data_IF_810294943075
#
_entry.id   IF_810294943075
#
_cell.length_a   1.000
_cell.length_b   1.000
_cell.length_c   1.000
_cell.angle_alpha   90.00
_cell.angle_beta   90.00
_cell.angle_gamma   90.00
#
_symmetry.space_group_name_H-M   'P 1'
#
loop_
_entity.id
_entity.type
_entity.pdbx_description
1 polymer ?
#
# COMPACT_ATOMS: atom_id res chain seq x y z
N UNK A 1 -26.91 -14.84 31.66
CA UNK A 1 -25.68 -14.64 32.12
C UNK A 1 -25.04 -15.89 31.72
N UNK A 2 -24.27 -15.47 30.29
CA UNK A 2 -23.95 -16.84 29.70
C UNK A 2 -22.36 -16.13 29.78
N UNK A 3 -21.45 -17.38 30.73
CA UNK A 3 -20.13 -17.13 31.19
C UNK A 3 -19.45 -18.02 29.85
N UNK A 4 -18.53 -17.28 28.84
CA UNK A 4 -17.87 -17.96 27.88
C UNK A 4 -16.78 -18.76 28.87
N UNK A 5 -16.71 -19.82 27.84
CA UNK A 5 -15.57 -20.85 28.51
C UNK A 5 -13.89 -20.36 28.43
N UNK A 6 -13.53 -20.09 29.37
CA UNK A 6 -12.06 -19.87 29.61
C UNK A 6 -10.82 -20.58 28.50
N UNK A 7 -10.58 -20.35 27.34
CA UNK A 7 -9.53 -21.13 26.68
C UNK A 7 -8.16 -20.93 26.82
N UNK A 8 -7.55 -21.89 27.72
CA UNK A 8 -6.14 -21.81 28.28
C UNK A 8 -4.73 -21.59 26.81
N UNK A 9 -3.91 -20.93 27.01
CA UNK A 9 -2.81 -20.66 26.36
C UNK A 9 -2.40 -21.87 25.71
N UNK A 10 -2.47 -22.89 26.24
CA UNK A 10 -2.07 -23.89 26.35
C UNK A 10 -2.82 -25.01 24.49
N UNK A 11 -4.27 -24.72 24.75
CA UNK A 11 -4.94 -25.21 23.47
C UNK A 11 -5.02 -23.89 22.63
N UNK A 12 -4.93 -22.49 22.39
CA UNK A 12 -4.60 -22.53 21.39
C UNK A 12 -3.38 -22.40 20.77
N UNK A 13 -2.00 -22.66 21.58
CA UNK A 13 -0.85 -23.49 21.25
C UNK A 13 -1.33 -24.93 20.23
N UNK A 14 -1.85 -25.76 20.93
CA UNK A 14 -2.17 -27.03 20.27
C UNK A 14 -3.04 -26.53 18.72
N UNK A 15 -4.01 -26.05 19.03
CA UNK A 15 -4.94 -25.50 17.61
C UNK A 15 -4.09 -24.88 16.58
N UNK A 16 -2.93 -24.15 16.88
CA UNK A 16 -1.95 -23.96 15.83
C UNK A 16 -1.49 -24.59 15.53
N UNK A 17 -0.76 -25.37 16.28
CA UNK A 17 0.17 -26.54 15.58
C UNK A 17 -0.45 -27.61 14.63
N UNK A 18 -2.01 -27.60 14.72
CA UNK A 18 -2.25 -29.12 13.28
C UNK A 18 -2.84 -28.65 12.23
N UNK A 19 -2.73 -27.14 12.13
CA UNK A 19 -2.94 -26.53 10.87
C UNK A 19 -2.14 -26.20 10.03
N UNK A 20 -0.60 -26.63 10.38
CA UNK A 20 0.60 -26.48 9.76
C UNK A 20 1.37 -27.52 8.72
N UNK A 21 0.28 -28.33 8.22
CA UNK A 21 0.62 -29.87 6.80
C UNK A 21 -0.32 -29.53 6.32
N UNK A 22 -0.51 -28.47 4.77
CA UNK A 22 -0.98 -29.23 3.89
C UNK A 22 -0.30 -28.39 2.97
N UNK A 23 1.18 -27.92 2.69
CA UNK A 23 1.25 -27.14 1.20
C UNK A 23 0.98 -28.28 0.42
N UNK A 24 -0.37 -28.23 -0.36
CA UNK A 24 -1.15 -29.02 -1.84
C UNK A 24 -0.04 -28.10 -2.44
N UNK A 25 0.61 -28.51 -3.52
CA UNK A 25 1.35 -28.10 -4.64
C UNK A 25 0.13 -27.43 -5.23
N UNK A 26 -0.07 -26.01 -5.62
CA UNK A 26 -1.12 -25.54 -6.88
C UNK A 26 -0.83 -26.28 -8.16
N UNK A 27 -1.75 -26.65 -8.87
CA UNK A 27 -1.75 -26.98 -9.77
C UNK A 27 -0.95 -26.23 -11.20
N UNK A 28 0.25 -25.99 -11.78
CA UNK A 28 0.86 -24.99 -12.63
C UNK A 28 -0.52 -24.92 -14.24
N UNK A 29 -1.40 -23.87 -13.76
CA UNK A 29 -2.31 -23.34 -14.85
C UNK A 29 -3.48 -22.51 -14.12
N UNK A 30 -3.07 -22.26 -13.10
CA UNK A 30 -3.95 -20.73 -12.92
C UNK A 30 -3.61 -19.57 -13.71
N UNK A 31 -4.61 -18.58 -14.41
CA UNK A 31 -4.05 -17.40 -14.67
C UNK A 31 -3.58 -16.72 -13.47
N UNK A 32 -2.27 -16.87 -13.46
CA UNK A 32 -1.43 -16.22 -12.22
C UNK A 32 -2.12 -14.71 -12.15
N UNK A 33 -2.96 -14.41 -10.97
CA UNK A 33 -3.56 -13.18 -10.65
C UNK A 33 -2.48 -12.06 -11.12
N UNK A 34 -2.45 -11.37 -11.48
CA UNK A 34 -1.51 -10.23 -11.65
C UNK A 34 -1.54 -9.55 -10.24
N UNK A 35 -0.82 -9.26 -9.78
CA UNK A 35 -0.65 -8.18 -8.47
C UNK A 35 -0.82 -6.60 -8.37
N UNK A 36 -1.50 -5.72 -7.79
CA UNK A 36 -2.35 -5.15 -8.20
C UNK A 36 -2.11 -3.91 -7.07
N UNK A 37 -1.94 -2.66 -6.72
CA UNK A 37 -2.32 -1.81 -5.51
C UNK A 37 -2.78 -2.50 -4.50
N UNK A 38 -3.01 -2.33 -3.53
CA UNK A 38 -3.47 -2.59 -1.98
C UNK A 38 -4.25 -1.74 -2.04
N UNK A 39 -4.37 -0.34 -1.98
CA UNK A 39 -4.98 0.46 -1.89
C UNK A 39 -5.18 1.54 -2.78
N UNK A 40 -6.32 2.13 -3.14
CA UNK A 40 -6.64 3.65 -4.24
C UNK A 40 -5.60 5.13 -4.12
N UNK A 41 -4.93 4.91 -5.14
CA UNK A 41 -4.17 6.57 -4.77
C UNK A 41 -4.88 7.17 -5.60
N UNK A 42 -4.37 8.74 -5.34
CA UNK A 42 -5.00 9.67 -6.41
C UNK A 42 -3.63 9.55 -7.08
N UNK A 43 -4.22 9.53 -8.60
CA UNK A 43 -2.96 9.45 -9.76
C UNK A 43 -2.15 8.19 -10.17
N UNK A 44 -2.82 7.47 -9.46
CA UNK A 44 -2.53 5.98 -9.72
C UNK A 44 -2.77 5.55 -10.95
N UNK A 45 -1.59 5.24 -11.94
CA UNK A 45 -1.26 5.04 -13.42
C UNK A 45 -1.57 3.98 -14.08
N UNK A 46 -2.77 3.29 -13.27
CA UNK A 46 -2.89 1.94 -13.40
C UNK A 46 -3.75 1.15 -14.95
N UNK A 47 -4.19 2.76 -15.52
CA UNK A 47 -4.99 2.59 -16.76
C UNK A 47 -3.72 2.51 -18.34
N UNK A 48 -2.70 3.30 -17.77
CA UNK A 48 -1.78 3.69 -18.45
C UNK A 48 -0.04 2.92 -18.42
N UNK A 49 -0.37 1.43 -17.28
CA UNK A 49 0.67 0.81 -17.27
C UNK A 49 1.68 0.41 -18.85
N UNK A 50 0.29 -0.13 -19.63
CA UNK A 50 1.03 -0.73 -20.85
C UNK A 50 1.50 0.31 -21.74
N UNK A 51 1.08 1.68 -21.72
CA UNK A 51 1.38 2.37 -22.68
C UNK A 51 3.27 2.94 -22.32
N UNK A 52 2.91 3.13 -20.85
CA UNK A 52 4.67 2.90 -19.83
C UNK A 52 5.31 2.29 -20.29
N UNK A 53 4.79 0.86 -20.46
CA UNK A 53 5.88 -0.17 -20.42
C UNK A 53 6.03 0.05 -21.77
N UNK A 54 5.54 0.23 -22.66
CA UNK A 54 6.02 0.60 -24.51
C UNK A 54 6.76 1.79 -24.71
N UNK A 55 7.33 2.50 -23.63
CA UNK A 55 8.33 3.49 -23.55
C UNK A 55 9.41 2.72 -22.96
N UNK A 56 9.00 1.90 -22.60
CA UNK A 56 10.85 1.34 -21.84
C UNK A 56 11.87 1.16 -22.89
N UNK A 57 13.18 1.36 -22.77
CA UNK A 57 14.61 1.00 -23.48
C UNK A 57 14.03 -0.65 -24.43
N UNK A 58 14.00 -0.50 -25.57
CA UNK A 58 14.06 -1.89 -26.00
C UNK A 58 14.69 -3.11 -25.74
N UNK A 59 15.91 -2.86 -25.16
CA UNK A 59 16.66 -3.80 -24.15
C UNK A 59 16.63 -3.94 -22.95
N UNK A 60 15.14 -3.63 -22.19
CA UNK A 60 15.09 -3.80 -20.42
C UNK A 60 15.35 -4.63 -20.20
N UNK A 61 14.14 -5.56 -21.06
CA UNK A 61 13.79 -7.13 -20.31
C UNK A 61 15.21 -7.80 -20.30
N UNK A 62 15.89 -7.57 -21.73
CA UNK A 62 17.51 -8.14 -21.97
C UNK A 62 18.21 -8.15 -20.81
N UNK A 63 18.09 -6.55 -20.28
CA UNK A 63 19.39 -6.07 -19.04
C UNK A 63 19.09 -6.94 -18.40
N UNK A 64 20.73 -7.29 -17.83
CA UNK A 64 20.91 -8.34 -16.04
C UNK A 64 20.78 -7.11 -15.17
N UNK A 65 20.09 -8.18 -13.74
CA UNK A 65 20.56 -7.66 -12.42
C UNK A 65 19.98 -5.75 -12.59
N UNK A 66 18.42 -5.66 -12.98
CA UNK A 66 18.03 -4.35 -12.97
C UNK A 66 17.97 -3.93 -11.78
N UNK A 67 18.15 -2.82 -11.09
CA UNK A 67 17.96 -2.13 -9.92
C UNK A 67 16.68 -0.86 -10.65
N UNK A 68 15.59 -1.32 -9.76
CA UNK A 68 14.27 0.02 -10.16
C UNK A 68 13.92 0.48 -8.98
N UNK A 69 14.01 1.88 -9.11
CA UNK A 69 13.72 3.08 -8.54
C UNK A 69 12.50 3.70 -8.39
N UNK A 70 11.51 4.11 -7.14
CA UNK A 70 10.60 5.10 -7.38
C UNK A 70 10.84 5.67 -6.60
N UNK A 71 11.16 7.15 -6.39
CA UNK A 71 11.37 8.18 -5.69
C UNK A 71 9.64 8.53 -4.66
N UNK A 72 8.57 8.29 -5.93
CA UNK A 72 7.32 8.68 -5.67
C UNK A 72 6.23 7.39 -5.73
N UNK A 73 6.26 6.64 -4.64
CA UNK A 73 5.65 5.41 -5.43
C UNK A 73 4.32 5.03 -4.65
N UNK A 74 4.03 6.11 -4.04
CA UNK A 74 2.41 6.52 -4.13
C UNK A 74 1.61 5.23 -3.98
N UNK A 75 0.63 4.37 -4.25
CA UNK A 75 -0.15 3.31 -4.57
C UNK A 75 0.56 2.17 -5.08
N UNK A 76 1.77 2.33 -5.73
CA UNK A 76 2.60 1.18 -6.06
C UNK A 76 2.04 0.66 -7.53
N UNK A 77 1.43 1.47 -8.26
CA UNK A 77 0.74 0.56 -9.92
C UNK A 77 1.77 0.21 -10.74
N UNK A 78 2.92 1.17 -10.34
CA UNK A 78 4.47 0.87 -11.54
C UNK A 78 4.77 -0.20 -10.93
N UNK A 79 4.91 0.05 -9.92
CA UNK A 79 6.15 -0.88 -9.17
C UNK A 79 5.66 -2.46 -9.16
N UNK A 80 3.89 -2.80 -8.83
CA UNK A 80 3.80 -4.18 -8.71
C UNK A 80 3.66 -4.75 -10.06
N UNK A 81 3.68 -3.88 -10.74
CA UNK A 81 3.29 -3.65 -13.05
C UNK A 81 4.76 -4.46 -13.54
N UNK A 82 6.30 -3.50 -12.68
CA UNK A 82 7.17 -3.60 -13.22
C UNK A 82 8.18 -5.24 -12.42
N UNK A 83 7.56 -5.30 -11.09
CA UNK A 83 8.39 -6.65 -10.09
C UNK A 83 7.67 -7.75 -10.88
N UNK A 84 6.01 -7.67 -11.25
CA UNK A 84 5.70 -8.87 -11.98
C UNK A 84 5.66 -9.25 -13.23
N UNK A 85 5.92 -8.03 -14.29
CA UNK A 85 6.23 -8.43 -15.53
C UNK A 85 7.76 -8.79 -15.49
N UNK A 86 8.88 -7.96 -14.88
CA UNK A 86 10.32 -7.99 -15.41
C UNK A 86 10.82 -8.70 -13.89
N UNK A 87 11.19 -10.34 -14.03
CA UNK A 87 11.83 -10.87 -13.60
C UNK A 87 13.60 -10.79 -13.51
N UNK A 88 14.24 -10.10 -14.30
CA UNK A 88 15.66 -9.41 -14.81
C UNK A 88 15.38 -7.78 -13.43
N UNK A 89 14.63 -7.46 -12.99
CA UNK A 89 14.77 -7.12 -11.53
C UNK A 89 15.03 -7.73 -10.26
N UNK A 90 16.53 -7.61 -10.43
CA UNK A 90 16.92 -8.02 -8.95
C UNK A 90 17.14 -7.25 -7.39
N UNK A 91 16.67 -5.74 -8.02
CA UNK A 91 16.41 -5.22 -6.77
C UNK A 91 15.60 -4.09 -6.89
N UNK A 92 14.58 -3.29 -6.26
CA UNK A 92 13.77 -2.48 -6.62
C UNK A 92 14.15 -1.25 -5.22
N UNK A 93 13.93 0.03 -5.14
CA UNK A 93 13.99 1.05 -4.20
C UNK A 93 12.76 1.79 -4.43
N UNK A 94 11.84 2.06 -2.82
CA UNK A 94 10.73 2.67 -3.61
C UNK A 94 10.92 3.80 -2.25
N UNK A 95 10.27 4.71 -2.31
CA UNK A 95 10.18 6.02 -1.21
C UNK A 95 8.64 6.77 -1.28
N UNK A 96 8.72 7.13 -0.26
CA UNK A 96 7.66 8.31 -0.19
C UNK A 96 7.65 9.17 1.51
N UNK A 97 7.20 10.42 1.64
CA UNK A 97 6.71 11.55 2.08
C UNK A 97 5.81 10.61 2.99
N UNK A 98 4.48 10.06 2.83
CA UNK A 98 3.43 9.16 3.26
C UNK A 98 4.13 8.53 4.41
N UNK A 99 4.46 8.43 5.52
CA UNK A 99 5.14 7.50 6.99
C UNK A 99 3.66 6.50 7.02
N UNK A 100 2.59 6.56 6.78
CA UNK A 100 1.51 5.72 7.12
C UNK A 100 1.38 4.33 5.70
N UNK A 101 1.68 4.82 4.89
CA UNK A 101 1.65 4.55 3.65
C UNK A 101 2.90 3.80 3.52
N UNK A 102 4.41 4.12 4.04
CA UNK A 102 5.14 3.36 3.73
C UNK A 102 5.24 2.82 5.11
N UNK A 103 4.96 2.62 6.36
CA UNK A 103 4.19 1.91 7.26
C UNK A 103 3.63 0.64 6.56
N UNK A 104 2.46 0.66 5.97
CA UNK A 104 1.65 -0.18 5.32
C UNK A 104 2.80 -0.82 4.91
N UNK A 105 3.36 -0.57 3.30
CA UNK A 105 4.47 -1.11 3.19
C UNK A 105 5.22 -2.56 3.53
N UNK A 106 6.00 -2.17 4.44
CA UNK A 106 6.62 -2.63 5.46
C UNK A 106 6.10 -3.45 6.15
N UNK A 107 4.55 -3.38 6.74
CA UNK A 107 3.50 -4.55 7.08
C UNK A 107 3.31 -5.58 6.35
N UNK A 108 3.01 -4.67 5.15
CA UNK A 108 2.61 -6.30 3.71
C UNK A 108 4.01 -6.73 3.99
N UNK A 109 5.44 -6.31 3.50
CA UNK A 109 6.21 -6.95 3.67
C UNK A 109 6.23 -7.94 4.48
N UNK A 110 6.37 -7.49 5.80
CA UNK A 110 7.22 -7.87 7.02
C UNK A 110 6.13 -8.84 8.00
N UNK A 111 4.58 -8.71 7.66
CA UNK A 111 3.94 -9.00 8.93
C UNK A 111 2.46 -9.09 7.84
N UNK A 112 2.27 -9.78 6.93
CA UNK A 112 0.84 -9.67 6.23
C UNK A 112 0.18 -10.93 7.05
N UNK A 113 0.12 -11.63 7.38
CA UNK A 113 -0.57 -12.78 7.86
C UNK A 113 -1.65 -12.10 9.24
N UNK A 114 -0.20 -10.96 10.11
CA UNK A 114 -1.07 -10.16 11.12
C UNK A 114 -2.03 -9.24 10.29
N UNK A 115 -1.73 -8.43 9.12
CA UNK A 115 -2.47 -7.54 8.76
C UNK A 115 -3.76 -8.41 8.41
N UNK A 116 -3.51 -9.19 7.65
CA UNK A 116 -4.84 -9.96 7.48
C UNK A 116 -5.54 -10.24 8.37
N UNK A 117 -5.17 -10.73 9.55
CA UNK A 117 -5.85 -11.26 10.49
C UNK A 117 -6.50 -10.48 11.00
N UNK A 118 -6.36 -8.98 10.86
CA UNK A 118 -7.03 -7.43 11.40
C UNK A 118 -8.18 -7.30 10.43
N UNK A 119 -7.59 -7.10 9.36
CA UNK A 119 -7.82 -7.00 8.40
C UNK A 119 -9.44 -7.91 8.13
N UNK A 120 -10.05 -8.74 8.41
CA UNK A 120 -10.43 -9.81 8.13
C UNK A 120 -11.53 -9.58 9.24
N UNK A 121 -11.01 -9.08 10.45
CA UNK A 121 -12.17 -8.81 11.67
C UNK A 121 -12.53 -7.06 11.50
N UNK A 122 -12.36 -6.38 11.01
CA UNK A 122 -12.76 -5.11 10.50
C UNK A 122 -13.78 -5.26 9.31
N UNK A 123 -13.45 -6.27 8.04
CA UNK A 123 -14.37 -6.28 7.46
C UNK A 123 -15.87 -7.06 7.38
N UNK A 124 -15.70 -7.95 8.95
CA UNK A 124 -16.87 -8.61 9.41
C UNK A 124 -17.49 -7.79 9.82
N UNK A 125 -16.82 -7.11 11.14
CA UNK A 125 -17.51 -6.25 11.83
C UNK A 125 -18.06 -4.85 10.91
N UNK A 126 -17.37 -4.11 9.85
CA UNK A 126 -18.05 -3.36 8.82
C UNK A 126 -19.46 -4.06 8.43
N UNK A 127 -19.04 -5.44 7.86
CA UNK A 127 -20.37 -6.52 6.99
C UNK A 127 -21.55 -6.73 7.98
N UNK A 128 -21.45 -6.72 9.47
CA UNK A 128 -22.34 -6.92 10.04
C UNK A 128 -23.19 -5.73 10.52
N UNK A 129 -23.00 -4.17 10.12
CA UNK A 129 -23.49 -3.36 10.16
C UNK A 129 -25.30 -3.35 9.10
N UNK A 130 -26.01 -3.10 10.18
CA UNK A 130 -27.21 -3.19 9.52
C UNK A 130 -28.11 -1.90 8.39
N UNK A 131 -27.26 -0.99 8.25
CA UNK A 131 -27.81 0.22 7.92
C UNK A 131 -26.51 1.28 7.48
N UNK A 132 -27.20 2.26 6.81
CA UNK A 132 -25.87 3.08 6.43
C UNK A 132 -25.60 3.74 7.72
N UNK A 133 -26.25 3.87 8.78
CA UNK A 133 -26.23 4.84 9.90
C UNK A 133 -24.81 4.12 10.73
N UNK A 134 -25.11 2.83 10.79
CA UNK A 134 -24.50 1.80 11.41
C UNK A 134 -22.93 2.25 10.87
N UNK A 135 -22.71 1.85 9.67
CA UNK A 135 -21.60 1.78 8.38
C UNK A 135 -20.80 2.91 8.84
N UNK A 136 -21.27 3.76 8.77
CA UNK A 136 -20.64 5.20 8.99
C UNK A 136 -20.03 5.84 10.32
N UNK A 137 -20.71 5.19 11.34
CA UNK A 137 -20.30 5.37 12.62
C UNK A 137 -19.04 4.46 13.19
N UNK A 138 -18.96 3.00 12.39
CA UNK A 138 -18.23 2.37 12.59
C UNK A 138 -16.89 3.16 11.63
N UNK A 139 -16.98 3.73 10.60
CA UNK A 139 -16.10 4.30 9.23
C UNK A 139 -15.34 5.54 10.84
N UNK A 140 -16.44 6.75 11.16
CA UNK A 140 -16.18 7.08 11.96
C UNK A 140 -15.16 6.79 13.05
N UNK A 141 -15.56 5.58 13.98
CA UNK A 141 -14.63 5.19 15.06
C UNK A 141 -12.96 4.72 14.28
N UNK A 142 -13.41 4.13 13.32
CA UNK A 142 -12.04 3.73 12.98
C UNK A 142 -11.35 5.28 12.43
N UNK A 143 -11.61 5.97 11.98
CA UNK A 143 -10.93 7.16 11.65
C UNK A 143 -10.24 8.24 12.77
N UNK A 144 -11.01 8.09 13.76
CA UNK A 144 -11.13 8.61 14.76
C UNK A 144 -9.51 7.59 15.41
N UNK A 145 -9.49 6.37 15.68
CA UNK A 145 -8.65 5.41 16.26
C UNK A 145 -7.38 5.87 15.19
N UNK A 146 -7.55 5.84 13.70
CA UNK A 146 -6.20 6.49 13.11
C UNK A 146 -5.71 7.64 13.35
N UNK A 147 -6.82 8.47 13.69
CA UNK A 147 -6.34 10.35 14.05
C UNK A 147 -5.69 10.29 15.64
N UNK A 148 -5.93 9.46 16.22
CA UNK A 148 -5.66 9.39 18.03
C UNK A 148 -4.34 9.04 17.63
N UNK A 149 -3.55 8.70 16.75
CA UNK A 149 -1.88 8.19 16.48
C UNK A 149 -0.91 7.10 17.86
N UNK A 150 -2.29 6.36 18.59
CA UNK A 150 -1.69 5.78 19.42
C UNK A 150 -1.70 4.08 18.74
N UNK A 151 -2.06 4.08 17.80
CA UNK A 151 -2.09 2.95 16.99
C UNK A 151 -0.61 2.57 16.73
N UNK A 152 -0.21 0.84 16.88
CA UNK A 152 0.78 0.71 16.20
C UNK A 152 1.13 0.01 14.99
N UNK A 153 1.99 -0.20 13.94
CA UNK A 153 2.20 -0.29 13.05
C UNK A 153 1.27 -1.33 12.22
N UNK A 154 0.99 -2.26 12.46
CA UNK A 154 0.47 -3.29 12.23
C UNK A 154 -1.45 -2.56 12.16
N UNK A 155 -1.53 -2.38 12.98
CA UNK A 155 -2.98 -1.69 13.44
C UNK A 155 -3.14 -0.13 12.79
N UNK A 156 -1.96 0.32 12.51
CA UNK A 156 -2.01 1.78 11.74
C UNK A 156 -2.03 1.30 10.05
N UNK A 157 -1.29 0.41 9.42
CA UNK A 157 -1.30 -0.69 8.88
C UNK A 157 -3.22 -0.99 8.16
N UNK A 158 -3.38 -1.71 8.86
CA UNK A 158 -4.83 -2.31 8.79
C UNK A 158 -5.91 -1.04 8.60
N UNK A 159 -5.79 0.15 9.50
CA UNK A 159 -6.55 1.18 9.50
C UNK A 159 -6.75 2.19 8.34
N UNK A 160 -5.12 2.28 8.11
CA UNK A 160 -4.90 3.08 6.62
C UNK A 160 -5.43 2.24 5.71
N UNK A 161 -5.34 0.94 5.50
CA UNK A 161 -6.55 -0.37 4.50
C UNK A 161 -8.00 0.22 4.32
N UNK A 162 -8.35 0.07 5.52
CA UNK A 162 -9.64 0.28 5.91
C UNK A 162 -10.23 1.60 5.71
N UNK A 163 -10.21 2.73 6.50
CA UNK A 163 -10.47 3.75 5.60
C UNK A 163 -10.50 4.22 4.10
N UNK A 164 -9.68 4.08 3.52
CA UNK A 164 -9.30 3.99 1.93
C UNK A 164 -10.27 3.44 1.49
N UNK A 165 -10.31 1.74 1.95
CA UNK A 165 -11.01 1.19 0.87
C UNK A 165 -13.02 1.81 1.56
N UNK A 166 -13.12 2.58 2.36
CA UNK A 166 -14.71 3.01 3.21
C UNK A 166 -14.71 4.48 2.44
N UNK A 167 -13.74 5.14 2.36
CA UNK A 167 -14.09 6.61 2.48
C UNK A 167 -13.86 7.08 0.55
N UNK A 168 -14.59 8.25 1.00
CA UNK A 168 -15.19 9.03 -0.79
C UNK A 168 -13.91 8.97 -1.35
N UNK A 169 -14.26 8.22 -2.30
CA UNK A 169 -13.48 7.72 -3.67
C UNK A 169 -11.67 7.10 -3.79
N UNK A 170 -12.09 6.40 -1.76
CA UNK A 170 -10.86 6.09 -2.00
C UNK A 170 -9.58 7.05 -1.84
N UNK A 171 -9.81 8.30 -1.55
CA UNK A 171 -9.19 9.39 -1.23
C UNK A 171 -7.92 9.48 -0.32
N UNK A 172 -7.02 10.09 -0.06
CA UNK A 172 -6.12 10.10 0.81
C UNK A 172 -6.27 11.64 1.13
N UNK A 173 -6.35 12.61 2.43
CA UNK A 173 -6.29 14.24 2.68
C UNK A 173 -6.33 14.09 3.98
N UNK A 174 -5.46 15.20 4.38
CA UNK A 174 -5.12 15.86 6.13
C UNK A 174 -5.50 16.62 6.14
N UNK A 175 -5.93 17.45 7.22
CA UNK A 175 -6.10 19.10 7.23
C UNK A 175 -5.07 19.73 8.15
N UNK A 176 -5.20 20.89 8.23
CA UNK A 176 -3.64 21.29 8.50
C UNK A 176 -3.48 21.24 10.03
N UNK A 177 -3.98 20.48 10.95
CA UNK A 177 -3.64 19.49 12.01
C UNK A 177 -2.83 17.87 11.71
N UNK A 178 -2.83 17.74 10.43
CA UNK A 178 -2.25 16.42 10.07
C UNK A 178 -3.59 15.48 10.28
N UNK A 179 -4.53 15.88 10.78
CA UNK A 179 -5.91 14.65 10.84
C UNK A 179 -6.44 14.20 9.23
N UNK A 180 -6.45 12.90 8.82
CA UNK A 180 -7.21 12.34 8.15
C UNK A 180 -8.66 12.80 8.04
N UNK A 181 -9.59 13.42 7.13
CA UNK A 181 -10.50 13.92 6.98
C UNK A 181 -11.45 13.97 6.01
N UNK A 182 -10.74 12.67 5.22
CA UNK A 182 -11.90 12.42 3.76
C UNK A 182 -13.50 11.84 4.33
N UNK A 183 -14.72 12.16 3.98
CA UNK A 183 -15.83 11.47 3.99
C UNK A 183 -15.88 9.79 4.25
N UNK A 184 -17.17 9.23 4.73
CA UNK A 184 -17.62 8.19 5.02
C UNK A 184 -17.95 8.28 3.34
N UNK A 185 -17.58 6.97 2.45
CA UNK A 185 -17.53 6.70 0.65
C UNK A 185 -18.96 5.84 1.04
N UNK A 186 -19.99 5.38 2.09
CA UNK A 186 -21.26 4.94 1.81
C UNK A 186 -21.04 3.57 0.61
N UNK A 187 -19.86 2.75 0.81
CA UNK A 187 -19.84 1.32 0.12
C UNK A 187 -20.25 0.64 1.02
N UNK A 188 -21.29 -0.40 0.50
CA UNK A 188 -21.99 -1.33 1.07
C UNK A 188 -21.50 -2.66 1.30
N UNK A 189 -20.20 -2.57 0.76
CA UNK A 189 -19.34 -4.48 0.57
C UNK A 189 -18.31 -3.93 -0.20
N UNK A 190 -17.38 -3.47 0.55
CA UNK A 190 -15.69 -2.74 -0.18
C UNK A 190 -15.12 -4.18 0.31
N UNK A 191 -14.40 -4.76 -0.73
CA UNK A 191 -13.60 -5.64 -0.52
C UNK A 191 -11.96 -4.59 0.43
N UNK A 192 -12.32 -4.81 1.96
CA UNK A 192 -11.54 -4.57 3.04
C UNK A 192 -9.90 -4.99 3.00
N UNK A 193 -10.34 -6.98 3.05
CA UNK A 193 -8.95 -7.78 3.32
C UNK A 193 -9.20 -8.16 1.71
N UNK A 194 -8.41 -7.95 1.00
CA UNK A 194 -7.91 -8.78 -0.37
C UNK A 194 -6.19 -9.03 0.30
N UNK A 195 -7.02 -10.21 0.66
CA UNK A 195 -5.65 -11.71 1.19
C UNK A 195 -4.77 -11.60 -0.15
N UNK A 196 -5.07 -12.17 -1.22
CA UNK A 196 -4.86 -12.72 -2.45
C UNK A 196 -3.87 -11.36 -2.71
N UNK A 197 -4.45 -10.05 -2.92
CA UNK A 197 -3.22 -9.42 -3.16
C UNK A 197 -2.07 -9.04 -1.94
N UNK A 198 -2.52 -8.64 -0.73
CA UNK A 198 -1.72 -8.64 0.09
C UNK A 198 -0.24 -9.73 0.15
N UNK A 199 -0.93 -11.03 -0.07
CA UNK A 199 0.07 -11.98 -0.20
C UNK A 199 0.66 -12.12 -1.47
N UNK A 200 0.41 -11.15 -2.34
CA UNK A 200 1.39 -11.39 -3.44
C UNK A 200 1.79 -10.34 -3.74
N UNK A 201 2.13 -9.07 -3.02
CA UNK A 201 2.51 -7.69 -2.96
C UNK A 201 3.50 -8.34 -1.89
N UNK A 202 3.47 -8.66 -1.00
CA UNK A 202 4.56 -9.25 0.27
C UNK A 202 5.80 -10.23 -0.55
N UNK A 203 5.35 -11.31 -1.21
CA UNK A 203 5.86 -11.80 -1.86
C UNK A 203 7.12 -10.77 -3.16
N UNK A 204 6.27 -10.09 -3.64
CA UNK A 204 7.03 -9.01 -4.30
C UNK A 204 8.10 -8.27 -3.54
N UNK A 205 7.65 -7.59 -2.72
CA UNK A 205 8.15 -6.53 -1.75
C UNK A 205 9.59 -7.10 -0.83
N UNK A 206 9.69 -8.66 -1.13
CA UNK A 206 11.07 -9.24 -0.49
C UNK A 206 12.49 -8.61 -1.18
N UNK A 207 12.35 -8.11 -2.01
CA UNK A 207 13.37 -7.45 -2.99
C UNK A 207 13.37 -5.93 -3.17
N UNK A 208 12.48 -5.49 -2.20
CA UNK A 208 12.14 -3.77 -1.92
C UNK A 208 12.72 -3.48 -0.89
N UNK A 209 13.46 -2.65 -0.95
CA UNK A 209 14.20 -1.34 -0.34
C UNK A 209 13.06 -0.44 -0.27
N UNK A 210 12.62 -0.15 1.37
CA UNK A 210 11.43 0.82 1.22
C UNK A 210 12.23 1.86 2.55
N UNK A 211 12.10 2.89 1.70
CA UNK A 211 12.46 4.56 2.39
C UNK A 211 11.48 5.08 2.88
N UNK A 212 11.33 6.19 3.67
CA UNK A 212 10.70 6.86 4.14
C UNK A 212 10.96 8.57 4.62
N UNK A 213 11.02 9.62 3.71
CA UNK A 213 11.39 11.05 3.62
C UNK A 213 11.47 11.52 2.05
N UNK A 214 12.61 12.53 1.86
CA UNK A 214 12.68 12.97 1.08
C UNK A 214 13.09 12.50 -0.49
N UNK A 215 12.95 12.73 -1.64
CA UNK A 215 13.41 11.50 -2.76
C UNK A 215 14.70 11.98 -3.03
N UNK A 216 15.70 12.62 -2.21
CA UNK A 216 17.06 13.23 -2.74
C UNK A 216 17.79 12.11 -2.11
N UNK A 217 16.99 11.28 -0.64
CA UNK A 217 17.76 10.70 0.10
C UNK A 217 17.97 9.73 -0.86
N UNK A 218 17.09 9.11 -1.98
CA UNK A 218 17.28 8.11 -2.84
C UNK A 218 18.29 8.12 -3.46
N UNK A 219 19.10 8.82 -4.32
CA UNK A 219 20.32 8.85 -4.82
C UNK A 219 21.35 7.96 -3.84
N UNK A 220 21.47 8.32 -2.70
CA UNK A 220 22.60 7.45 -1.71
C UNK A 220 22.54 5.59 -1.55
N UNK A 221 21.52 5.54 -1.91
CA UNK A 221 21.18 4.08 -1.77
C UNK A 221 21.24 3.29 -3.23
N UNK A 222 21.62 4.05 -4.33
CA UNK A 222 22.00 3.30 -5.16
C UNK A 222 23.15 3.28 -5.87
N UNK A 223 23.49 2.20 -5.61
CA UNK A 223 25.29 2.35 -6.22
C UNK A 223 25.53 2.40 -7.93
N UNK A 224 26.71 2.75 -7.84
CA UNK A 224 27.28 3.47 -9.32
C UNK A 224 27.29 2.38 -9.91
N UNK A 225 26.69 2.11 -10.98
CA UNK A 225 26.28 1.17 -12.03
C UNK A 225 25.13 0.80 -12.69
N UNK A 226 24.39 1.66 -12.53
CA UNK A 226 22.94 2.29 -13.34
C UNK A 226 21.79 1.55 -12.65
N UNK A 227 20.91 2.35 -12.80
CA UNK A 227 19.45 1.97 -12.15
C UNK A 227 18.79 2.84 -13.13
N UNK A 228 17.46 2.03 -13.07
CA UNK A 228 15.81 2.26 -13.95
C UNK A 228 15.29 3.20 -13.14
N UNK A 229 15.09 3.93 -12.73
CA UNK A 229 14.46 5.74 -12.23
C UNK A 229 12.92 5.54 -13.06
N UNK A 230 11.95 5.48 -12.66
CA UNK A 230 10.41 5.79 -12.75
C UNK A 230 10.36 7.12 -11.69
N UNK A 231 10.06 8.21 -12.32
CA UNK A 231 9.29 9.05 -11.65
C UNK A 231 8.23 9.52 -11.49
N UNK A 232 7.15 9.71 -11.09
CA UNK A 232 5.70 10.26 -10.83
C UNK A 232 5.81 11.16 -9.84
N UNK A 233 6.43 12.73 -10.03
CA UNK A 233 6.23 13.33 -8.87
C UNK A 233 4.71 13.85 -8.45
N UNK A 234 4.00 14.09 -7.38
CA UNK A 234 2.85 15.16 -7.28
C UNK A 234 2.87 15.77 -8.41
N UNK A 235 1.62 16.08 -8.87
CA UNK A 235 1.02 17.33 -9.80
C UNK A 235 0.93 18.45 -8.84
N UNK A 236 1.69 19.62 -9.30
CA UNK A 236 1.07 20.96 -8.91
C UNK A 236 -0.34 21.37 -9.07
N UNK A 237 -1.35 21.56 -7.90
CA UNK A 237 -2.37 21.92 -8.01
C UNK A 237 -2.56 22.99 -8.98
N UNK A 238 -3.50 23.16 -9.97
CA UNK A 238 -4.00 24.14 -10.91
C UNK A 238 -5.04 25.19 -10.00
N UNK A 239 -5.25 25.03 -9.05
CA UNK A 239 -6.51 26.09 -8.02
C UNK A 239 -5.98 25.99 -6.36
N UNK A 240 -6.10 26.98 -6.07
CA UNK A 240 -5.97 26.61 -4.14
C UNK A 240 -6.97 25.30 -3.44
N UNK A 241 -7.99 24.83 -4.08
CA UNK A 241 -8.88 23.95 -4.05
C UNK A 241 -8.57 22.56 -4.49
N UNK A 242 -7.92 22.43 -5.22
CA UNK A 242 -7.36 21.11 -5.79
C UNK A 242 -6.40 20.40 -5.39
N UNK A 243 -5.79 20.81 -3.92
CA UNK A 243 -4.78 19.90 -3.40
C UNK A 243 -5.31 18.81 -2.96
N UNK A 244 -5.07 17.66 -3.36
CA UNK A 244 -5.21 16.35 -3.37
C UNK A 244 -4.45 15.28 -2.70
N UNK A 245 -2.68 16.26 -2.77
CA UNK A 245 -1.99 15.61 -2.06
C UNK A 245 -1.69 16.31 -0.68
N UNK A 246 -0.75 16.02 0.40
CA UNK A 246 -0.50 16.62 1.73
C UNK A 246 1.18 16.94 1.33
N UNK A 247 1.78 17.33 0.10
CA UNK A 247 2.73 18.50 -0.19
C UNK A 247 2.28 19.12 0.17
N UNK A 248 2.94 19.90 1.15
CA UNK A 248 3.10 21.14 1.25
C UNK A 248 3.87 22.28 0.54
N UNK A 249 3.23 22.81 -0.68
CA UNK A 249 4.50 24.17 -0.95
C UNK A 249 5.92 24.29 -0.76
N UNK A 250 6.82 23.38 -0.45
CA UNK A 250 7.93 23.70 -0.81
C UNK A 250 8.80 25.18 -1.38
N UNK A 251 8.90 25.87 -1.21
CA UNK A 251 9.02 27.38 -2.27
C UNK A 251 9.78 26.45 -3.84
N UNK A 252 9.57 26.57 -4.79
CA UNK A 252 9.63 25.76 -6.15
C UNK A 252 11.15 26.13 -6.11
N UNK A 253 12.00 25.29 -5.62
CA UNK A 253 13.26 25.20 -6.33
C UNK A 253 13.86 25.11 -8.43
N UNK A 254 13.93 26.16 -8.36
CA UNK A 254 14.06 25.91 -9.96
C UNK A 254 15.31 24.74 -10.21
N UNK A 255 14.54 23.66 -10.82
CA UNK A 255 15.09 22.57 -11.40
C UNK A 255 15.59 22.96 -12.78
N UNK A 256 16.24 23.50 -13.44
CA UNK A 256 16.28 24.12 -14.73
C UNK A 256 17.89 24.60 -14.74
N UNK A 257 19.02 24.70 -13.55
CA UNK A 257 20.28 24.99 -14.05
C UNK A 257 21.20 23.91 -13.74
N UNK A 258 21.31 23.10 -13.39
CA UNK A 258 22.54 21.92 -13.40
C UNK A 258 22.35 20.83 -13.82
N UNK A 259 22.23 21.19 -15.33
CA UNK A 259 22.61 20.34 -16.82
C UNK A 259 23.19 20.95 -17.27
N UNK A 260 24.70 21.29 -17.47
CA UNK A 260 25.73 22.25 -18.17
C UNK A 260 27.14 21.00 -17.84
#
# INVERSE_FOLDING_TARGET
MFEMPKVTRREFCESVAATAMLVTAIPVGATEAKSKPFIKWAGGKGQLLEQLSALLPKDFAERKDVVYVEPFVGGGAMLFHMLGTYPNIKKAIINDLNSDLITTYKVIKERPEELIAILRVMQGEYRSCKNESELKEYYLAKRERYNSREAKDVEVAALFIFINRTCFNGLYRVNSKGKYNVPFGKAKNPLICDEETIMMDSRLLQKVEILNGDFEGVEKCVERGGAFFYFDPPYRPLTQTASFTAYSIAPAMNYCESAA
#
